data_IF_088457076702
#
_entry.id   IF_088457076702
#
_cell.length_a   1.000
_cell.length_b   1.000
_cell.length_c   1.000
_cell.angle_alpha   90.00
_cell.angle_beta   90.00
_cell.angle_gamma   90.00
#
_symmetry.space_group_name_H-M   'P 1'
#
loop_
_entity.id
_entity.type
_entity.pdbx_description
1 polymer ?
#
# COMPACT_ATOMS: atom_id res chain seq x y z
N UNK A 1 -17.36 -3.83 -10.94
CA UNK A 1 -18.03 -3.77 -9.47
C UNK A 1 -16.83 -3.52 -8.69
N UNK A 2 -16.62 -2.35 -7.59
CA UNK A 2 -15.52 -2.70 -6.66
C UNK A 2 -15.44 -3.60 -6.04
N UNK A 3 -14.28 -4.67 -5.67
CA UNK A 3 -14.72 -5.07 -4.46
C UNK A 3 -14.55 -4.51 -2.78
N UNK A 4 -15.00 -5.38 -1.97
CA UNK A 4 -15.06 -4.61 -0.70
C UNK A 4 -13.57 -5.01 -0.17
N UNK A 5 -13.27 -4.11 1.06
CA UNK A 5 -12.36 -4.21 1.30
C UNK A 5 -12.08 -5.49 2.18
N UNK A 6 -13.28 -6.38 2.53
CA UNK A 6 -13.29 -7.92 2.85
C UNK A 6 -12.34 -9.04 2.16
N UNK A 7 -12.57 -8.48 0.76
CA UNK A 7 -12.29 -9.19 -0.27
C UNK A 7 -10.61 -9.13 -0.53
N UNK A 8 -10.51 -7.52 -0.54
CA UNK A 8 -8.75 -6.81 -0.99
C UNK A 8 -7.57 -7.76 0.40
N UNK A 9 -8.48 -7.51 1.23
CA UNK A 9 -7.59 -8.05 2.66
C UNK A 9 -7.43 -9.61 2.68
N UNK A 10 -7.95 -10.28 2.49
CA UNK A 10 -8.00 -11.86 2.41
C UNK A 10 -7.51 -12.60 1.24
N UNK A 11 -7.35 -11.24 -0.32
CA UNK A 11 -6.54 -11.87 -1.65
C UNK A 11 -5.05 -10.93 -1.54
N UNK A 12 -4.45 -9.99 -0.02
CA UNK A 12 -3.80 -10.02 -0.14
C UNK A 12 -2.36 -10.60 0.16
N UNK A 13 -1.31 -11.01 -0.39
CA UNK A 13 -0.21 -12.17 -0.31
C UNK A 13 0.42 -12.10 1.03
N UNK A 14 0.61 -11.09 1.50
CA UNK A 14 1.17 -11.22 3.38
C UNK A 14 -0.44 -11.76 4.53
N UNK A 15 -1.33 -11.40 3.34
CA UNK A 15 -2.59 -12.67 4.54
C UNK A 15 -2.79 -13.50 4.14
N UNK A 16 -2.36 -13.58 3.20
CA UNK A 16 -2.38 -15.36 2.87
C UNK A 16 -1.59 -16.02 2.98
N UNK A 17 -0.36 -15.87 3.74
CA UNK A 17 0.91 -16.33 3.80
C UNK A 17 2.08 -16.75 2.38
N UNK A 18 1.63 -16.23 1.28
CA UNK A 18 2.03 -16.02 0.35
C UNK A 18 3.51 -15.66 0.93
N UNK A 19 4.52 -16.66 -0.18
CA UNK A 19 6.51 -15.84 -0.23
C UNK A 19 6.10 -14.69 -1.39
N UNK A 20 7.31 -13.87 -1.40
CA UNK A 20 7.63 -13.20 -2.39
C UNK A 20 6.82 -13.35 -3.43
N UNK A 21 5.79 -12.40 -4.16
CA UNK A 21 5.52 -12.91 -5.35
C UNK A 21 6.58 -12.75 -6.73
N UNK A 22 7.67 -11.96 -6.30
CA UNK A 22 9.06 -11.65 -7.52
C UNK A 22 9.90 -11.74 -6.48
N UNK A 23 11.15 -11.54 -7.49
CA UNK A 23 12.46 -12.31 -6.74
C UNK A 23 12.82 -10.91 -6.38
N UNK A 24 13.18 -11.09 -5.06
CA UNK A 24 13.81 -9.88 -3.99
C UNK A 24 15.14 -9.13 -4.33
N UNK A 25 15.72 -10.08 -5.13
CA UNK A 25 16.79 -9.52 -5.77
C UNK A 25 17.25 -8.51 -6.84
N UNK A 26 15.92 -8.73 -7.43
CA UNK A 26 15.58 -7.79 -8.40
C UNK A 26 14.36 -6.57 -8.20
N UNK A 27 13.76 -6.97 -7.29
CA UNK A 27 12.53 -6.47 -7.01
C UNK A 27 12.14 -6.07 -5.13
N UNK A 28 12.97 -5.31 -5.07
CA UNK A 28 13.37 -5.36 -3.12
C UNK A 28 12.41 -4.60 -2.62
N UNK A 29 11.37 -4.12 -2.96
CA UNK A 29 10.24 -2.93 -2.64
C UNK A 29 8.85 -3.79 -3.33
N UNK A 30 8.29 -4.97 -2.37
CA UNK A 30 7.14 -5.61 -2.57
C UNK A 30 6.04 -5.15 -2.08
N UNK A 31 5.66 -4.13 -1.76
CA UNK A 31 4.75 -2.78 -1.72
C UNK A 31 3.61 -2.80 -2.51
N UNK A 32 3.83 -2.04 -3.37
CA UNK A 32 3.00 -1.94 -4.98
C UNK A 32 2.40 -3.46 -5.55
N UNK A 33 3.77 -4.53 -5.29
CA UNK A 33 3.29 -5.50 -6.16
C UNK A 33 2.22 -6.21 -5.28
N UNK A 34 2.18 -6.39 -4.29
CA UNK A 34 1.33 -6.88 -3.13
C UNK A 34 -0.01 -6.71 -3.58
N UNK A 35 -0.12 -4.89 -3.05
CA UNK A 35 -1.23 -4.30 -3.58
C UNK A 35 -2.30 -4.53 -4.83
N UNK A 36 -0.90 -4.47 -6.00
CA UNK A 36 -1.42 -4.77 -7.26
C UNK A 36 -1.97 -6.58 -7.53
N UNK A 37 -1.16 -7.26 -6.49
CA UNK A 37 -2.06 -8.53 -6.75
C UNK A 37 -3.28 -8.48 -5.93
N UNK A 38 -2.90 -8.08 -4.77
CA UNK A 38 -4.67 -8.18 -4.38
C UNK A 38 -5.81 -7.31 -5.02
N UNK A 39 -5.66 -6.28 -5.98
CA UNK A 39 -6.41 -5.86 -7.07
C UNK A 39 -6.50 -6.84 -8.02
N UNK A 40 -5.77 -7.28 -8.64
CA UNK A 40 -6.18 -8.10 -9.79
C UNK A 40 -7.10 -9.89 -9.29
N UNK A 41 -6.35 -10.41 -7.96
CA UNK A 41 -7.37 -11.26 -7.24
C UNK A 41 -8.47 -10.93 -6.92
N UNK A 42 -8.87 -9.88 -6.78
CA UNK A 42 -9.95 -9.23 -6.07
C UNK A 42 -11.05 -8.63 -7.46
N UNK A 43 -10.43 -9.01 -9.09
CA UNK A 43 -10.93 -8.75 -10.00
C UNK A 43 -11.53 -7.18 -9.85
N UNK A 44 -10.52 -6.53 -9.11
CA UNK A 44 -10.24 -4.84 -10.04
C UNK A 44 -9.33 -4.55 -11.28
N UNK A 45 -10.01 -4.50 -11.95
CA UNK A 45 -9.50 -3.82 -13.46
C UNK A 45 -8.36 -2.96 -13.14
N UNK A 46 -7.32 -3.51 -13.61
CA UNK A 46 -5.63 -2.80 -13.78
C UNK A 46 -5.68 -2.28 -15.06
N UNK A 47 -6.28 -1.92 -16.06
CA UNK A 47 -6.05 -1.85 -17.73
C UNK A 47 -6.12 -0.41 -17.42
N UNK A 48 -6.80 0.41 -16.98
CA UNK A 48 -5.98 2.03 -17.05
C UNK A 48 -5.02 2.53 -16.46
N UNK A 49 -4.45 1.41 -15.58
CA UNK A 49 -3.33 1.63 -14.94
C UNK A 49 -2.05 2.31 -16.08
N UNK A 50 -1.26 2.94 -16.12
CA UNK A 50 0.19 3.43 -16.98
C UNK A 50 1.54 3.74 -16.50
N UNK A 51 1.56 2.93 -15.59
CA UNK A 51 2.57 3.03 -14.74
C UNK A 51 3.53 1.83 -14.92
N UNK A 52 4.61 1.64 -14.70
CA UNK A 52 5.64 0.50 -14.32
C UNK A 52 5.24 -0.45 -13.85
N UNK A 53 4.35 -1.94 -14.87
CA UNK A 53 5.01 -3.48 -14.87
C UNK A 53 6.30 -3.74 -14.32
N UNK A 54 5.77 -5.26 -13.87
CA UNK A 54 7.67 -5.85 -13.55
C UNK A 54 7.18 -6.62 -14.85
N UNK A 55 8.79 -7.05 -14.93
CA UNK A 55 9.02 -7.81 -16.12
C UNK A 55 9.54 -9.35 -16.00
N UNK A 56 9.62 -9.97 -14.76
CA UNK A 56 10.12 -11.09 -14.46
C UNK A 56 9.51 -12.39 -15.25
N UNK A 57 10.04 -12.90 -15.99
CA UNK A 57 9.80 -14.25 -16.75
C UNK A 57 9.04 -15.20 -15.86
N UNK A 58 7.76 -15.40 -16.34
CA UNK A 58 6.90 -16.90 -15.70
C UNK A 58 6.44 -16.08 -14.49
N UNK A 59 5.86 -14.79 -14.18
CA UNK A 59 5.94 -13.98 -13.62
C UNK A 59 4.44 -13.27 -14.08
N UNK A 60 3.05 -13.09 -13.54
CA UNK A 60 2.53 -11.64 -13.51
C UNK A 60 2.88 -10.80 -13.54
N UNK A 61 2.28 -9.51 -14.16
CA UNK A 61 2.47 -8.32 -14.12
C UNK A 61 1.66 -7.55 -13.39
N UNK A 62 2.68 -6.88 -11.94
CA UNK A 62 2.31 -6.11 -11.33
C UNK A 62 3.08 -4.72 -11.48
N UNK A 63 2.27 -4.19 -10.58
CA UNK A 63 2.72 -2.18 -10.32
C UNK A 63 4.22 -2.48 -9.72
N UNK A 64 5.00 -2.06 -9.69
CA UNK A 64 6.37 -1.95 -9.09
C UNK A 64 6.77 -0.83 -8.29
N UNK A 65 6.12 0.42 -8.26
CA UNK A 65 6.34 1.85 -8.19
C UNK A 65 5.09 2.12 -7.14
N UNK A 66 4.95 2.82 -5.97
CA UNK A 66 4.27 2.72 -5.03
C UNK A 66 3.16 4.07 -4.99
N UNK A 67 4.14 5.34 -5.76
CA UNK A 67 3.67 6.67 -6.13
C UNK A 67 3.02 6.73 -7.59
N UNK A 68 3.34 5.68 -8.35
CA UNK A 68 2.37 5.46 -9.61
C UNK A 68 1.20 4.33 -9.92
N UNK A 69 1.05 3.95 -8.90
CA UNK A 69 -0.55 3.25 -8.14
C UNK A 69 -1.45 4.51 -7.20
N UNK A 70 -0.47 4.98 -6.30
CA UNK A 70 -1.36 5.96 -5.67
C UNK A 70 -1.58 6.84 -6.61
N UNK A 71 -0.98 7.24 -7.44
CA UNK A 71 -1.23 8.97 -8.44
C UNK A 71 -2.57 7.88 -9.00
N UNK A 72 -2.50 6.84 -9.67
CA UNK A 72 -3.56 5.84 -10.34
C UNK A 72 -4.75 5.71 -9.74
N UNK A 73 -4.94 5.50 -8.43
CA UNK A 73 -5.91 5.73 -7.33
C UNK A 73 -6.72 7.23 -7.80
N UNK A 74 -5.80 8.32 -7.38
CA UNK A 74 -5.72 9.26 -6.97
C UNK A 74 -6.62 9.88 -8.25
N UNK A 75 -6.60 9.40 -9.60
CA UNK A 75 -6.80 10.31 -10.81
C UNK A 75 -8.51 9.51 -11.02
N UNK A 76 -8.98 8.74 -10.58
CA UNK A 76 -10.31 8.28 -10.44
C UNK A 76 -10.42 7.30 -11.50
N UNK A 77 -9.41 6.99 -11.82
CA UNK A 77 -9.66 6.14 -13.29
C UNK A 77 -9.48 4.22 -12.67
N UNK A 78 -8.96 4.43 -11.36
CA UNK A 78 -8.78 2.95 -11.08
C UNK A 78 -10.44 1.97 -10.62
N UNK A 79 -11.39 3.01 -10.66
CA UNK A 79 -12.80 2.39 -10.87
C UNK A 79 -13.13 2.66 -9.02
N UNK A 80 -12.25 2.81 -8.67
CA UNK A 80 -13.01 2.17 -6.85
C UNK A 80 -13.64 3.80 -6.80
N UNK A 81 -14.59 4.01 -6.14
CA UNK A 81 -15.71 5.00 -5.84
C UNK A 81 -15.44 6.06 -5.00
N UNK A 82 -14.29 5.89 -3.91
CA UNK A 82 -13.92 6.31 -2.52
C UNK A 82 -12.81 7.42 -3.58
N UNK A 83 -13.12 8.64 -2.53
CA UNK A 83 -12.61 9.59 -3.16
C UNK A 83 -11.54 9.58 -2.17
N UNK A 84 -9.72 10.29 -2.45
CA UNK A 84 -8.80 10.24 -1.86
C UNK A 84 -8.79 11.48 -0.85
N UNK A 85 -8.97 11.09 0.34
CA UNK A 85 -8.16 11.56 1.71
C UNK A 85 -6.84 11.96 1.74
N UNK A 86 -6.54 13.32 2.13
CA UNK A 86 -5.11 13.22 2.04
C UNK A 86 -4.58 14.24 3.42
N UNK A 87 -3.35 13.74 4.33
CA UNK A 87 -3.39 14.06 5.34
C UNK A 87 -2.03 14.54 5.38
N UNK A 88 -1.60 15.26 7.06
CA UNK A 88 0.03 15.23 7.11
C UNK A 88 0.26 13.95 7.04
N UNK A 89 1.83 13.47 8.07
CA UNK A 89 2.03 12.01 8.21
C UNK A 89 1.89 12.22 9.73
N UNK A 90 1.81 13.33 10.33
CA UNK A 90 1.33 13.83 12.04
C UNK A 90 -0.01 13.05 12.53
N UNK A 91 -0.88 13.73 11.82
CA UNK A 91 -1.73 13.27 11.85
C UNK A 91 -3.02 11.83 10.90
N UNK A 92 -2.41 11.84 10.13
CA UNK A 92 -3.01 10.60 9.36
C UNK A 92 -3.54 9.52 10.12
N UNK A 93 -2.17 8.61 10.48
CA UNK A 93 -2.70 7.84 11.09
C UNK A 93 -4.42 7.93 12.46
N UNK A 94 -4.20 8.85 13.03
CA UNK A 94 -5.46 8.90 14.17
C UNK A 94 -6.53 8.84 13.14
N UNK A 95 -6.50 9.99 11.89
CA UNK A 95 -7.69 10.28 11.18
C UNK A 95 -8.42 9.29 10.52
N UNK A 96 -7.73 7.77 9.81
CA UNK A 96 -8.35 6.54 9.67
C UNK A 96 -7.88 5.47 10.25
N UNK A 97 -7.52 5.99 11.82
CA UNK A 97 -7.85 5.39 12.44
C UNK A 97 -9.44 4.38 12.83
N UNK A 98 -9.63 2.85 13.25
CA UNK A 98 -11.03 2.68 13.26
C UNK A 98 -11.66 2.34 12.08
N UNK A 99 -11.00 2.85 10.52
CA UNK A 99 -11.09 2.92 9.33
C UNK A 99 -10.68 1.55 8.48
N UNK A 100 -11.68 1.53 7.40
CA UNK A 100 -10.68 0.06 6.36
C UNK A 100 -10.40 0.99 4.79
N UNK A 101 -9.49 0.59 4.42
CA UNK A 101 -8.92 1.25 3.40
C UNK A 101 -7.90 0.73 2.35
N UNK A 102 -7.20 1.54 1.29
CA UNK A 102 -6.38 1.60 0.98
C UNK A 102 -5.55 3.20 2.12
N UNK A 103 -3.93 2.30 1.79
CA UNK A 103 -2.88 3.68 2.79
C UNK A 103 -1.72 3.43 2.14
N UNK A 104 -1.40 5.29 1.04
CA UNK A 104 0.00 5.24 0.37
C UNK A 104 1.05 6.41 1.82
N UNK A 105 2.09 6.17 1.78
CA UNK A 105 2.29 6.64 2.97
C UNK A 105 3.94 7.17 1.93
N UNK A 106 3.66 8.39 1.71
CA UNK A 106 4.87 9.57 1.34
C UNK A 106 5.88 9.45 1.63
N UNK A 107 7.49 9.32 0.92
CA UNK A 107 8.58 10.14 1.38
C UNK A 107 9.00 9.56 2.98
N UNK A 108 8.10 8.65 3.00
CA UNK A 108 8.64 7.98 4.51
C UNK A 108 10.08 7.40 5.58
N UNK A 109 10.94 7.01 4.28
CA UNK A 109 12.04 6.80 4.87
C UNK A 109 13.36 6.75 3.62
N UNK A 110 14.62 6.13 3.35
CA UNK A 110 15.18 6.26 2.77
C UNK A 110 16.35 7.31 3.17
N UNK A 111 17.78 7.79 2.24
CA UNK A 111 18.42 9.04 2.49
C UNK A 111 17.37 10.08 1.09
N UNK A 112 17.65 11.03 1.87
CA UNK A 112 16.70 12.63 1.34
C UNK A 112 14.60 12.26 1.39
N UNK A 113 14.77 10.75 2.34
CA UNK A 113 12.96 10.49 2.49
C UNK A 113 12.37 10.48 1.23
N UNK A 114 13.16 9.28 -0.20
CA UNK A 114 12.12 9.52 -1.10
C UNK A 114 11.55 7.87 -1.25
N UNK A 115 11.40 7.37 0.11
CA UNK A 115 11.06 6.34 0.19
C UNK A 115 9.47 6.08 0.48
N UNK A 116 8.53 5.35 -0.33
CA UNK A 116 7.00 5.01 -0.44
C UNK A 116 6.67 3.78 0.42
N UNK A 117 5.32 4.08 0.53
CA UNK A 117 4.89 2.83 1.22
C UNK A 117 3.32 2.46 0.22
N UNK A 118 2.51 1.13 0.34
CA UNK A 118 0.96 1.07 -0.28
C UNK A 118 0.97 0.29 0.10
N UNK A 119 -0.25 0.02 0.97
CA UNK A 119 -0.70 -0.83 1.78
C UNK A 119 -2.27 -1.43 2.00
N UNK A 120 -2.78 -2.14 2.08
CA UNK A 120 -4.21 -2.22 2.87
C UNK A 120 -4.15 -1.49 4.65
N UNK A 121 -5.23 -0.86 4.82
CA UNK A 121 -5.66 -0.66 6.43
C UNK A 121 -6.86 -1.31 6.84
N UNK A 122 -6.63 -2.01 7.41
CA UNK A 122 -7.41 -2.50 8.58
C UNK A 122 -8.27 -1.74 9.41
N UNK A 123 -8.08 -0.59 10.10
CA UNK A 123 -8.52 -0.14 10.32
C UNK A 123 -7.92 0.01 12.25
N UNK A 124 -6.23 -0.69 12.37
CA UNK A 124 -5.74 -0.77 13.50
C UNK A 124 -4.34 -1.13 12.46
N UNK A 125 -4.29 -1.53 11.64
CA UNK A 125 -2.32 -1.90 11.08
C UNK A 125 -2.35 -2.22 9.65
N UNK A 126 -1.58 -1.84 9.30
CA UNK A 126 -1.25 -2.77 7.99
C UNK A 126 -1.41 -4.45 7.64
N UNK A 127 -1.13 -4.58 6.74
CA UNK A 127 -1.61 -6.46 6.11
C UNK A 127 -0.13 -6.79 6.80
N UNK A 128 1.30 -6.32 7.07
CA UNK A 128 2.32 -6.68 7.76
C UNK A 128 1.81 -6.80 9.62
N UNK A 129 1.68 -7.82 9.73
CA UNK A 129 1.59 -8.05 11.26
C UNK A 129 2.11 -7.18 12.13
N UNK A 130 3.62 -7.46 12.02
CA UNK A 130 4.33 -6.37 12.48
C UNK A 130 4.38 -5.01 12.96
N UNK A 131 3.59 -4.58 11.57
CA UNK A 131 3.16 -2.71 11.60
C UNK A 131 2.71 -2.52 12.90
N UNK A 132 1.34 -3.28 13.47
CA UNK A 132 0.60 -2.94 14.96
C UNK A 132 1.27 -2.86 15.44
N UNK A 133 2.63 -3.80 15.93
CA UNK A 133 3.60 -2.91 16.81
C UNK A 133 4.32 -2.25 17.04
N UNK A 134 5.04 -1.41 15.33
CA UNK A 134 5.49 -0.46 15.41
C UNK A 134 4.31 1.21 14.97
N UNK A 135 3.13 0.95 14.54
CA UNK A 135 2.28 2.01 15.02
C UNK A 135 2.09 2.02 16.50
N UNK A 136 1.43 0.99 17.15
CA UNK A 136 1.12 1.28 18.64
C UNK A 136 1.79 1.43 19.76
N UNK A 137 2.85 1.32 19.41
CA UNK A 137 4.10 1.38 20.53
C UNK A 137 4.96 2.51 20.31
N UNK A 138 4.62 3.40 19.01
CA UNK A 138 6.03 4.63 19.02
C UNK A 138 7.20 4.17 18.89
N UNK A 139 8.06 3.27 18.22
CA UNK A 139 8.49 2.72 18.30
C UNK A 139 9.28 3.14 17.18
N UNK A 140 10.46 3.90 16.90
CA UNK A 140 10.78 4.17 15.62
C UNK A 140 12.28 4.05 15.97
N UNK A 141 13.36 3.48 15.20
CA UNK A 141 14.80 3.51 15.16
C UNK A 141 14.85 3.99 14.25
N UNK A 142 16.30 5.12 14.65
CA UNK A 142 16.74 6.35 13.26
C UNK A 142 17.62 5.05 12.57
N UNK A 143 17.39 4.53 11.26
CA UNK A 143 18.42 3.38 10.14
C UNK A 143 17.91 2.11 10.58
N UNK A 144 17.23 1.40 11.13
CA UNK A 144 16.09 0.19 11.12
C UNK A 144 14.73 -0.01 11.22
N UNK A 145 14.36 1.40 11.99
CA UNK A 145 12.34 1.21 11.97
C UNK A 145 11.72 2.71 11.66
N UNK A 146 12.32 3.56 10.87
CA UNK A 146 11.62 4.96 10.21
C UNK A 146 10.19 4.98 10.97
N UNK A 147 9.81 6.01 11.75
CA UNK A 147 8.55 6.19 12.11
C UNK A 147 7.95 7.37 10.83
N UNK A 148 6.60 6.20 10.54
CA UNK A 148 5.61 6.57 9.58
C UNK A 148 4.80 8.29 9.71
N UNK A 149 5.02 8.51 10.87
CA UNK A 149 4.56 9.29 11.08
C UNK A 149 5.57 11.18 10.63
N UNK A 150 6.69 10.67 10.33
CA UNK A 150 7.42 11.54 9.51
C UNK A 150 7.06 11.27 8.33
N UNK A 151 6.33 10.79 7.65
CA UNK A 151 6.25 10.80 6.24
C UNK A 151 5.75 12.28 6.29
N UNK A 152 5.74 12.50 4.99
CA UNK A 152 5.46 13.85 4.09
C UNK A 152 4.10 14.26 3.81
N UNK A 153 3.57 12.95 3.61
CA UNK A 153 1.79 13.10 2.97
C UNK A 153 1.44 11.20 3.59
N UNK A 154 -0.28 11.29 3.92
CA UNK A 154 -0.66 10.20 4.13
C UNK A 154 -1.67 10.41 3.42
N UNK A 155 -2.13 9.19 1.92
CA UNK A 155 -3.23 9.52 1.27
C UNK A 155 -4.42 8.08 1.56
N UNK A 156 -5.22 8.08 1.61
CA UNK A 156 -5.96 7.42 1.95
C UNK A 156 -7.46 7.15 1.17
N UNK A 157 -7.57 6.08 0.56
CA UNK A 157 -9.06 5.52 -0.13
C UNK A 157 -9.79 4.88 1.14
N UNK A 158 -10.91 4.69 1.75
CA UNK A 158 -11.87 4.53 2.22
C UNK A 158 -12.57 3.00 1.56
N UNK A 159 -11.86 2.01 1.76
CA UNK A 159 -12.89 0.94 1.32
C UNK A 159 -13.67 0.12 2.39
N UNK A 160 -14.99 -0.32 2.10
CA UNK A 160 -15.82 -1.34 3.16
C UNK A 160 -15.88 -2.39 2.37
#
# INVERSE_FOLDING_TARGET
MQPSFATLWSNHPTIKGDDALLDRDAYKDQCAINVGAAFIRSSLSMESFRGVYSWQKDSPKYPIRAQELANWLDSGKSGLMARTEKYTGKEGFDKIAKRTGIVFIQNYWGEGRQGDHIDLWNGARLTKRSSWFFIQWHISWEGVITDMRRAEAIWFWPVL
#
